data_IF_434709074188
#
_entry.id   IF_434709074188
#
_cell.length_a   1.000
_cell.length_b   1.000
_cell.length_c   1.000
_cell.angle_alpha   90.00
_cell.angle_beta   90.00
_cell.angle_gamma   90.00
#
_symmetry.space_group_name_H-M   'P 1'
#
loop_
_entity.id
_entity.type
_entity.pdbx_description
1 polymer ?
#
# COMPACT_ATOMS: atom_id res chain seq x y z
N UNK A 1 9.10 -0.42 19.33
CA UNK A 1 8.14 -0.71 19.15
C UNK A 1 7.34 0.21 17.88
N UNK A 2 6.00 -0.11 17.48
CA UNK A 2 5.71 0.58 16.17
C UNK A 2 4.73 1.68 16.80
N UNK A 3 4.98 3.06 16.07
CA UNK A 3 3.85 3.95 16.25
C UNK A 3 2.49 3.66 16.07
N UNK A 4 2.69 3.18 14.69
CA UNK A 4 0.59 2.64 13.95
C UNK A 4 1.11 1.15 13.30
N UNK A 5 0.16 0.89 13.57
CA UNK A 5 0.02 -0.54 12.69
C UNK A 5 -1.03 -0.58 11.79
N UNK A 6 -0.75 -0.80 10.22
CA UNK A 6 -1.52 -0.95 9.10
C UNK A 6 -1.93 -2.45 8.84
N UNK A 7 -3.50 -2.40 8.65
CA UNK A 7 -3.74 -3.83 8.20
C UNK A 7 -3.77 -3.97 6.28
N UNK A 8 -3.37 -4.90 5.78
CA UNK A 8 -3.56 -4.74 4.36
C UNK A 8 -4.99 -5.64 4.03
N UNK A 9 -5.66 -6.16 4.86
CA UNK A 9 -6.61 -7.25 4.97
C UNK A 9 -6.91 -7.98 6.08
N UNK A 10 -7.94 -8.97 5.85
CA UNK A 10 -7.86 -10.26 6.29
C UNK A 10 -6.90 -11.57 6.03
N UNK A 11 -6.41 -11.27 5.21
CA UNK A 11 -5.69 -12.26 4.31
C UNK A 11 -4.64 -12.33 4.70
N UNK A 12 -3.80 -13.46 5.48
CA UNK A 12 -2.13 -13.74 5.33
C UNK A 12 -1.66 -13.75 3.84
N UNK A 13 -0.56 -12.63 3.62
CA UNK A 13 0.19 -12.42 1.97
C UNK A 13 1.31 -12.84 2.30
N UNK A 14 2.14 -13.92 1.77
CA UNK A 14 3.18 -14.13 1.51
C UNK A 14 4.27 -13.16 1.35
N UNK A 15 5.60 -13.14 2.47
CA UNK A 15 6.09 -12.03 2.70
C UNK A 15 6.41 -11.06 1.77
N UNK A 16 7.26 -11.86 0.25
CA UNK A 16 7.33 -11.29 -0.96
C UNK A 16 6.15 -10.42 -1.32
N UNK A 17 5.26 -11.15 -1.64
CA UNK A 17 3.69 -10.59 -1.94
C UNK A 17 3.75 -9.42 -1.21
N UNK A 18 3.39 -9.54 -0.14
CA UNK A 18 3.37 -8.43 1.08
C UNK A 18 4.17 -6.78 0.55
N UNK A 19 5.30 -7.16 0.19
CA UNK A 19 6.62 -6.11 -0.27
C UNK A 19 5.49 -5.74 -1.53
N UNK A 20 5.69 -6.54 -2.17
CA UNK A 20 5.01 -6.01 -4.19
C UNK A 20 3.85 -5.00 -3.44
N UNK A 21 2.77 -5.27 -2.78
CA UNK A 21 1.50 -4.68 -2.43
C UNK A 21 1.66 -3.69 -1.70
N UNK A 22 2.74 -3.43 -0.84
CA UNK A 22 3.15 -2.35 0.17
C UNK A 22 3.67 -1.32 -1.00
N UNK A 23 4.90 -1.58 -1.77
CA UNK A 23 5.26 -0.61 -2.45
C UNK A 23 4.31 -0.14 -3.38
N UNK A 24 3.18 -0.58 -4.47
CA UNK A 24 1.95 -0.06 -4.95
C UNK A 24 1.23 0.75 -3.96
N UNK A 25 0.96 0.68 -3.17
CA UNK A 25 0.15 1.48 -2.22
C UNK A 25 0.65 2.37 -1.45
N UNK A 26 1.98 2.45 -1.56
CA UNK A 26 2.63 3.60 -1.54
C UNK A 26 2.73 4.65 -2.54
N UNK A 27 2.94 3.96 -3.87
CA UNK A 27 3.33 4.50 -4.93
C UNK A 27 1.94 5.59 -5.70
N UNK A 28 0.66 4.53 -4.89
CA UNK A 28 -0.68 4.85 -5.35
C UNK A 28 -0.95 6.14 -4.72
N UNK A 29 -0.62 6.23 -2.87
CA UNK A 29 -0.81 7.11 -2.14
C UNK A 29 -0.35 8.40 -2.99
N UNK A 30 0.93 8.64 -3.81
CA UNK A 30 2.03 9.88 -4.59
C UNK A 30 0.82 10.12 -5.61
N UNK A 31 0.68 8.85 -6.16
CA UNK A 31 -0.33 9.64 -7.63
C UNK A 31 -2.01 10.06 -7.40
N UNK A 32 -2.14 9.48 -6.31
CA UNK A 32 -3.41 10.10 -5.86
C UNK A 32 -3.07 11.34 -5.27
N UNK A 33 -1.85 11.90 -4.49
CA UNK A 33 -1.62 13.50 -4.11
C UNK A 33 -1.24 14.41 -4.82
N UNK A 34 -0.63 13.99 -5.85
CA UNK A 34 -0.32 14.12 -7.46
C UNK A 34 -1.35 14.81 -8.26
N UNK A 35 -3.18 14.49 -8.33
CA UNK A 35 -4.04 14.70 -8.84
C UNK A 35 -4.07 14.33 -10.08
N UNK A 36 -3.08 12.90 -10.14
CA UNK A 36 -2.88 11.87 -11.63
C UNK A 36 -4.02 11.65 -11.96
N UNK A 37 -4.84 10.84 -13.00
CA UNK A 37 -5.56 10.03 -13.16
C UNK A 37 -5.26 8.36 -13.08
N UNK A 38 -4.53 7.99 -12.23
CA UNK A 38 -4.25 6.71 -11.80
C UNK A 38 -5.55 6.09 -11.54
N UNK A 39 -6.51 6.81 -10.77
CA UNK A 39 -7.08 6.20 -9.92
C UNK A 39 -8.46 7.17 -11.01
N UNK A 40 -9.47 5.78 -11.03
CA UNK A 40 -10.77 6.46 -11.66
C UNK A 40 -11.45 5.70 -10.56
#
# INVERSE_FOLDING_TARGET
>A
RADYLMSFGLLTLPHQLMKLVLMEQIYRAFMIRQGTPYHK
#
